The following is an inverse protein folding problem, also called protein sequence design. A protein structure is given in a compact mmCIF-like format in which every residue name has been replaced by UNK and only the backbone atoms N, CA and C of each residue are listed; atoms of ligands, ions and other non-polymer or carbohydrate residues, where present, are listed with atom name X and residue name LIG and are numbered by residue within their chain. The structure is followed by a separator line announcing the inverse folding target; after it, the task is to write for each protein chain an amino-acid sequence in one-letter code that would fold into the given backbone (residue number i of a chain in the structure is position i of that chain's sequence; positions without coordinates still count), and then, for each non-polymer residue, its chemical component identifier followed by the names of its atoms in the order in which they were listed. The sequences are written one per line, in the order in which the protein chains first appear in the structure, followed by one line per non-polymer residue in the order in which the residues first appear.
data_IF_275063963566
#
_entry.id   IF_275063963566
#
_cell.length_a   1.000
_cell.length_b   1.000
_cell.length_c   1.000
_cell.angle_alpha   90.00
_cell.angle_beta   90.00
_cell.angle_gamma   90.00
#
_symmetry.space_group_name_H-M   'P 1'
#
loop_
_entity.id
_entity.type
_entity.pdbx_description
1 polymer ?
#
# COMPACT_ATOMS: atom_id res chain seq x y z
N UNK A 1 15.81 -20.65 25.06
CA UNK A 1 16.16 -20.39 23.71
C UNK A 1 16.76 -18.73 23.96
N UNK A 2 18.15 -18.56 23.19
CA UNK A 2 18.66 -17.35 23.92
C UNK A 2 18.45 -15.76 23.27
N UNK A 3 18.93 -15.05 24.08
CA UNK A 3 18.28 -13.68 22.99
C UNK A 3 18.99 -13.47 22.26
N UNK A 4 19.76 -14.00 21.36
CA UNK A 4 20.17 -13.88 19.98
C UNK A 4 19.36 -14.57 19.32
N UNK A 5 18.99 -15.66 19.83
CA UNK A 5 18.09 -16.69 18.72
C UNK A 5 16.87 -16.17 18.50
N UNK A 6 15.72 -14.99 19.59
CA UNK A 6 15.23 -14.50 19.80
C UNK A 6 15.40 -13.23 18.72
N UNK A 7 16.53 -12.93 19.14
CA UNK A 7 16.88 -11.44 18.26
C UNK A 7 16.81 -11.77 16.49
N UNK A 8 17.40 -12.81 16.42
CA UNK A 8 17.37 -13.58 15.01
C UNK A 8 15.72 -13.98 14.53
N UNK A 9 15.18 -14.31 15.05
CA UNK A 9 13.86 -14.14 14.81
C UNK A 9 12.99 -13.19 14.60
N UNK A 10 13.01 -12.31 15.30
CA UNK A 10 12.67 -11.12 15.51
C UNK A 10 13.13 -10.14 14.59
N UNK A 11 14.53 -10.32 13.52
CA UNK A 11 14.87 -9.70 12.31
C UNK A 11 13.71 -10.29 11.47
N UNK A 12 13.12 -11.16 11.20
CA UNK A 12 12.51 -11.69 10.14
C UNK A 12 10.72 -10.91 9.88
N UNK A 13 10.37 -10.49 11.31
CA UNK A 13 9.25 -10.08 11.76
C UNK A 13 8.75 -8.47 10.50
N UNK A 14 7.90 -8.71 10.28
CA UNK A 14 7.44 -6.75 10.80
C UNK A 14 7.18 -6.18 11.37
N UNK A 15 7.19 -4.60 11.76
CA UNK A 15 6.58 -3.56 12.75
C UNK A 15 5.35 -3.78 13.55
N UNK A 16 4.21 -4.91 12.69
CA UNK A 16 3.43 -5.09 13.76
C UNK A 16 3.17 -6.20 14.41
N UNK A 17 4.35 -7.14 13.30
CA UNK A 17 4.14 -8.62 13.66
C UNK A 17 5.15 -8.21 15.05
N UNK A 18 6.24 -7.51 15.14
CA UNK A 18 7.40 -6.98 15.92
C UNK A 18 6.95 -6.30 17.98
N UNK A 19 5.83 -5.52 17.12
CA UNK A 19 4.63 -4.97 18.18
C UNK A 19 4.06 -6.19 18.65
N UNK A 20 3.47 -6.97 18.23
CA UNK A 20 2.93 -8.37 18.56
C UNK A 20 3.80 -8.92 19.80
N UNK A 21 4.96 -9.17 18.94
CA UNK A 21 5.69 -10.39 19.37
C UNK A 21 6.12 -9.62 20.68
N UNK A 22 6.22 -8.51 21.18
CA UNK A 22 7.04 -7.84 22.08
C UNK A 22 5.91 -7.55 23.42
N UNK A 23 4.73 -8.26 22.78
CA UNK A 23 3.76 -8.17 24.03
C UNK A 23 3.81 -9.32 25.00
N UNK A 24 4.32 -10.30 24.18
CA UNK A 24 4.30 -11.86 24.97
C UNK A 24 4.75 -11.90 25.67
N UNK A 25 6.00 -11.67 26.28
CA UNK A 25 6.59 -12.03 27.47
C UNK A 25 8.14 -10.92 27.47
N UNK A 26 8.61 -10.40 28.89
CA UNK A 26 9.40 -9.59 29.17
C UNK A 26 10.89 -10.07 28.15
N UNK A 27 11.01 -11.09 27.99
CA UNK A 27 12.09 -10.63 27.43
C UNK A 27 12.03 -10.61 25.77
N UNK A 28 11.03 -11.24 25.56
CA UNK A 28 10.57 -10.47 23.94
C UNK A 28 10.41 -9.31 23.90
N UNK A 29 10.03 -8.61 24.92
CA UNK A 29 9.58 -7.16 25.13
C UNK A 29 10.85 -6.62 24.75
N UNK A 30 12.11 -6.38 25.46
CA UNK A 30 13.23 -6.62 25.45
C UNK A 30 14.15 -6.75 24.12
N UNK A 31 13.97 -8.10 23.51
CA UNK A 31 13.81 -7.91 22.06
C UNK A 31 13.75 -7.25 21.06
N UNK A 32 12.14 -7.11 20.76
CA UNK A 32 11.32 -5.91 19.98
C UNK A 32 12.01 -4.26 20.46
N UNK A 33 12.88 -4.36 21.52
CA UNK A 33 12.98 -2.73 21.74
C UNK A 33 14.65 -2.40 21.03
N UNK A 34 14.90 -3.46 20.19
CA UNK A 34 16.79 -3.32 20.36
C UNK A 34 16.61 -2.52 19.13
N UNK A 35 17.49 -1.73 19.15
CA UNK A 35 17.97 -0.55 18.34
C UNK A 35 17.74 -0.95 17.05
N UNK A 36 18.49 -1.97 16.80
CA UNK A 36 18.67 -2.67 15.53
C UNK A 36 17.94 -3.03 14.69
N UNK A 37 16.92 -3.86 15.28
CA UNK A 37 15.97 -3.86 14.51
C UNK A 37 14.74 -2.58 13.89
N UNK A 38 14.97 -1.57 15.05
CA UNK A 38 13.80 -0.19 14.12
C UNK A 38 14.70 -0.07 13.23
N UNK A 39 16.23 0.12 13.71
CA UNK A 39 17.33 0.72 12.44
C UNK A 39 16.63 0.24 10.90
N UNK A 40 16.66 -1.24 10.76
CA UNK A 40 16.36 -1.86 9.49
C UNK A 40 15.10 -1.64 8.99
N UNK A 41 13.71 -1.32 9.96
CA UNK A 41 12.81 -1.46 9.51
C UNK A 41 13.03 0.53 8.68
N UNK A 42 13.27 1.66 9.52
CA UNK A 42 13.96 2.75 9.08
C UNK A 42 14.04 3.41 7.91
N UNK A 43 15.43 2.43 8.05
CA UNK A 43 16.03 2.31 6.58
C UNK A 43 15.20 1.48 5.54
N UNK A 44 14.75 0.77 5.49
CA UNK A 44 13.89 -0.10 4.90
C UNK A 44 12.53 1.02 3.88
N UNK A 45 11.75 1.58 5.20
CA UNK A 45 11.11 3.21 4.61
C UNK A 45 11.67 4.45 4.16
N UNK A 46 12.75 4.55 4.72
CA UNK A 46 13.74 5.26 4.02
C UNK A 46 13.53 5.33 2.71
N UNK A 47 13.95 4.05 2.35
CA UNK A 47 14.29 3.70 0.24
C UNK A 47 13.27 3.98 -0.23
N UNK A 48 12.09 4.56 -0.17
CA UNK A 48 11.00 4.68 -0.70
C UNK A 48 10.96 5.58 -0.88
N UNK A 49 11.44 7.06 0.04
CA UNK A 49 11.34 7.94 0.27
C UNK A 49 12.17 8.71 -0.79
N UNK A 50 12.04 10.21 -1.24
CA UNK A 50 12.59 11.24 -1.99
C UNK A 50 13.89 11.62 -1.52
N UNK A 51 14.81 11.62 -2.31
CA UNK A 51 16.31 11.61 -2.29
C UNK A 51 16.26 13.11 -1.07
N UNK A 52 15.43 14.34 -1.42
CA UNK A 52 15.59 15.44 0.05
C UNK A 52 14.65 15.05 1.10
N UNK A 53 13.85 14.33 0.91
CA UNK A 53 13.53 13.47 2.64
C UNK A 53 14.58 12.81 3.49
N UNK A 54 15.48 11.97 2.57
CA UNK A 54 16.55 11.16 2.91
C UNK A 54 17.44 12.10 3.67
N UNK A 55 17.89 13.68 2.90
CA UNK A 55 18.81 14.62 3.54
C UNK A 55 18.42 15.25 4.57
N UNK A 56 17.06 15.53 4.69
CA UNK A 56 16.78 16.13 6.02
C UNK A 56 16.91 15.35 6.80
N UNK A 57 16.48 13.81 6.86
CA UNK A 57 16.00 13.25 7.83
C UNK A 57 17.51 12.92 8.34
N UNK A 58 18.86 12.76 7.54
CA UNK A 58 19.70 12.59 8.06
C UNK A 58 20.29 13.68 8.43
N UNK A 59 19.99 14.69 8.28
CA UNK A 59 20.46 16.16 9.10
C UNK A 59 19.93 16.27 10.34
N UNK A 60 18.44 15.94 10.76
CA UNK A 60 18.15 15.67 11.99
C UNK A 60 18.57 14.51 12.67
N UNK A 61 19.31 13.59 11.95
CA UNK A 61 19.86 12.69 13.10
C UNK A 61 21.13 12.92 13.65
N UNK A 62 22.01 14.07 12.40
CA UNK A 62 22.87 14.38 12.91
C UNK A 62 22.96 15.26 14.32
N UNK A 63 21.93 16.00 14.10
CA UNK A 63 21.41 16.75 15.63
C UNK A 63 21.15 16.24 16.65
N UNK A 64 22.14 16.01 17.84
CA UNK A 64 22.04 15.86 19.18
C UNK A 64 20.72 16.04 19.82
N UNK A 65 20.11 16.97 19.96
CA UNK A 65 19.13 17.72 20.31
C UNK A 65 18.11 16.92 20.25
N UNK A 66 17.62 16.26 19.03
CA UNK A 66 16.64 15.79 18.06
C UNK A 66 16.40 14.20 18.51
N UNK A 67 17.51 13.71 18.67
CA UNK A 67 18.08 12.21 18.11
C UNK A 67 18.01 11.11 19.27
N UNK A 68 16.44 10.63 18.77
CA UNK A 68 15.92 9.93 20.35
C UNK A 68 16.63 8.49 20.49
N UNK A 69 16.95 7.60 19.16
CA UNK A 69 17.28 6.41 18.62
C UNK A 69 16.00 6.28 17.84
N UNK A 70 16.54 5.09 16.75
CA UNK A 70 15.33 4.54 15.41
C UNK A 70 13.85 4.06 16.07
N UNK A 71 14.03 3.80 17.08
CA UNK A 71 12.48 3.53 17.62
C UNK A 71 11.80 4.32 17.81
N UNK A 72 12.19 5.67 18.31
CA UNK A 72 11.37 7.04 18.22
C UNK A 72 11.14 7.89 17.11
N UNK A 73 12.33 6.92 16.16
CA UNK A 73 11.97 7.94 14.47
C UNK A 73 11.42 7.24 14.44
N UNK A 74 10.59 6.56 14.27
CA UNK A 74 9.65 5.59 13.23
C UNK A 74 8.41 5.72 13.25
N UNK A 75 7.15 6.24 14.05
CA UNK A 75 6.14 7.23 13.91
C UNK A 75 6.57 8.57 12.83
N UNK A 76 7.65 8.49 12.84
CA UNK A 76 7.73 10.18 12.18
C UNK A 76 7.96 9.91 10.88
N UNK A 77 8.29 8.46 10.70
CA UNK A 77 8.83 8.28 9.10
C UNK A 77 7.59 7.98 8.07
N UNK A 78 7.15 9.10 7.00
CA UNK A 78 5.82 8.75 6.46
C UNK A 78 6.38 7.05 5.93
N UNK A 79 5.13 6.44 5.88
CA UNK A 79 5.47 4.89 4.96
C UNK A 79 4.71 4.03 4.97
N UNK A 80 4.04 3.54 3.98
CA UNK A 80 3.18 2.72 3.44
C UNK A 80 3.48 1.22 3.83
N UNK A 81 2.06 0.17 4.36
CA UNK A 81 2.48 -0.58 4.79
C UNK A 81 2.73 -1.87 3.43
N UNK A 82 3.16 -2.81 3.64
CA UNK A 82 3.76 -3.59 2.23
C UNK A 82 3.24 -5.28 3.01
N UNK A 83 2.97 -5.29 4.34
CA UNK A 83 2.41 -6.02 4.52
C UNK A 83 0.68 -6.51 4.60
N UNK A 84 0.20 -5.55 4.03
CA UNK A 84 -1.26 -5.66 3.73
C UNK A 84 -1.67 -5.39 2.09
N UNK A 85 -2.73 -5.60 1.94
CA UNK A 85 -3.53 -4.90 0.50
C UNK A 85 -4.44 -4.14 1.37
N UNK A 86 -4.54 -3.17 -0.12
CA UNK A 86 -5.16 -1.96 0.01
C UNK A 86 -6.29 -2.22 -1.24
N UNK A 87 -7.25 -1.83 -0.75
CA UNK A 87 -8.52 -1.55 -1.77
C UNK A 87 -9.36 -0.72 -1.89
N UNK A 88 -8.97 -0.16 -3.13
CA UNK A 88 -9.87 1.08 -3.44
C UNK A 88 -11.75 0.29 -3.79
N UNK A 89 -13.04 0.60 -3.17
CA UNK A 89 -14.06 0.51 -3.88
C UNK A 89 -14.45 1.66 -5.28
N UNK A 90 -14.46 1.43 -6.05
CA UNK A 90 -15.21 1.94 -6.99
C UNK A 90 -16.41 2.08 -7.62
N UNK A 91 -18.08 2.82 -7.21
CA UNK A 91 -19.07 2.29 -7.66
C UNK A 91 -19.63 3.53 -8.67
N UNK A 92 -20.25 3.35 -9.51
CA UNK A 92 -21.34 4.17 -10.73
C UNK A 92 -22.48 3.65 -10.98
N UNK A 93 -23.55 4.57 -11.17
CA UNK A 93 -24.82 4.29 -11.32
C UNK A 93 -24.79 4.22 -12.90
N UNK A 94 -25.63 3.32 -13.72
CA UNK A 94 -25.31 3.04 -15.40
C UNK A 94 -27.09 2.45 -15.26
N UNK A 95 -27.70 3.11 -16.94
CA UNK A 95 -29.06 2.66 -16.77
C UNK A 95 -28.64 1.41 -17.54
N UNK A 96 -29.97 0.58 -17.14
CA UNK A 96 -30.09 -0.93 -17.78
C UNK A 96 -30.44 -0.07 -19.16
N UNK A 97 -30.19 -1.21 -20.23
CA UNK A 97 -30.23 -1.17 -21.37
C UNK A 97 -31.53 -1.83 -21.55
N UNK A 98 -32.58 -1.39 -22.46
CA UNK A 98 -34.22 -1.38 -22.55
C UNK A 98 -34.14 -2.81 -23.59
N UNK A 99 -34.59 -4.32 -22.69
CA UNK A 99 -34.44 -5.29 -23.77
C UNK A 99 -35.97 -5.35 -23.99
N UNK A 100 -36.58 -6.00 -25.44
CA UNK A 100 -37.76 -6.12 -25.68
C UNK A 100 -38.58 -6.99 -24.44
N UNK A 101 -37.80 -8.08 -23.84
CA UNK A 101 -38.73 -8.31 -22.91
C UNK A 101 -38.91 -8.00 -20.75
N UNK A 102 -38.09 -6.72 -20.90
CA UNK A 102 -38.33 -6.00 -19.90
C UNK A 102 -38.29 -4.30 -20.01
N UNK A 103 -39.57 -4.41 -19.80
CA UNK A 103 -40.73 -2.70 -20.06
C UNK A 103 -39.84 -1.91 -19.13
N UNK A 104 -38.95 -1.79 -18.64
CA UNK A 104 -38.31 -0.40 -17.41
C UNK A 104 -36.81 -1.19 -17.47
N UNK A 105 -35.75 -0.46 -18.22
CA UNK A 105 -34.21 -0.63 -17.51
C UNK A 105 -34.30 -0.03 -16.37
N UNK A 106 -34.15 -0.33 -15.02
CA UNK A 106 -33.81 0.13 -13.62
C UNK A 106 -31.93 0.43 -13.35
N UNK A 107 -31.69 1.51 -12.58
CA UNK A 107 -30.43 1.43 -12.51
C UNK A 107 -29.25 0.49 -11.70
N UNK A 108 -29.02 0.21 -12.69
CA UNK A 108 -27.60 -0.83 -12.33
C UNK A 108 -26.80 -0.21 -11.43
N UNK A 109 -26.30 -0.55 -10.31
CA UNK A 109 -24.95 -0.25 -9.77
C UNK A 109 -24.02 -1.18 -10.17
N UNK A 110 -23.06 -0.70 -10.41
CA UNK A 110 -22.18 -1.46 -11.06
C UNK A 110 -20.33 -1.08 -10.25
N UNK A 111 -20.53 -2.05 -9.23
CA UNK A 111 -19.23 -1.82 -8.64
C UNK A 111 -18.02 -2.53 -8.80
N UNK A 112 -17.08 -2.08 -8.87
CA UNK A 112 -15.70 -2.75 -8.83
C UNK A 112 -15.11 -2.36 -8.18
N UNK A 113 -13.32 -3.29 -7.95
CA UNK A 113 -12.49 -3.27 -6.67
C UNK A 113 -11.03 -2.86 -7.59
N UNK A 114 -10.34 -1.91 -6.82
CA UNK A 114 -9.12 -1.98 -7.23
C UNK A 114 -8.19 -2.36 -6.13
N UNK A 115 -7.12 -4.01 -6.24
CA UNK A 115 -6.50 -4.35 -5.42
C UNK A 115 -5.22 -3.85 -5.43
N UNK A 116 -4.52 -3.39 -4.49
CA UNK A 116 -3.18 -2.81 -4.25
C UNK A 116 -2.44 -3.65 -3.44
N UNK A 117 -0.75 -4.11 -3.82
CA UNK A 117 0.18 -4.59 -2.67
C UNK A 117 1.38 -3.96 -2.96
N UNK A 118 1.93 -3.13 -2.37
CA UNK A 118 3.13 -2.59 -1.85
C UNK A 118 3.90 -3.55 -1.79
N UNK A 119 5.35 -3.77 -1.66
CA UNK A 119 6.30 -4.09 -1.53
C UNK A 119 7.49 -3.57 -1.37
N UNK A 120 8.63 -4.06 -0.64
CA UNK A 120 10.43 -3.52 -0.29
C UNK A 120 10.78 -3.60 -1.81
N UNK A 121 11.82 -1.91 -1.97
CA UNK A 121 12.13 -2.04 -2.65
C UNK A 121 11.31 -1.49 -4.08
N UNK A 122 10.17 -0.76 -3.47
CA UNK A 122 9.29 0.55 -4.34
C UNK A 122 8.60 -0.66 -5.36
N UNK A 123 8.14 -1.44 -5.50
CA UNK A 123 7.76 -2.89 -6.45
C UNK A 123 6.06 -2.92 -6.21
N UNK A 124 5.32 -2.63 -6.86
CA UNK A 124 4.06 -2.69 -6.52
C UNK A 124 3.41 -3.76 -7.47
N UNK A 125 2.09 -4.60 -7.17
CA UNK A 125 1.19 -5.01 -7.77
C UNK A 125 -0.32 -4.34 -7.75
N UNK A 126 -1.01 -4.88 -8.92
CA UNK A 126 -2.56 -4.07 -9.04
C UNK A 126 -2.96 -5.24 -10.10
N UNK A 127 -4.17 -5.41 -9.33
CA UNK A 127 -5.66 -5.95 -10.13
C UNK A 127 -6.71 -5.12 -9.73
N UNK A 128 -7.69 -5.47 -10.68
CA UNK A 128 -8.97 -5.09 -10.81
C UNK A 128 -10.14 -6.62 -11.02
N UNK A 129 -11.06 -6.47 -9.89
CA UNK A 129 -12.23 -7.08 -9.57
C UNK A 129 -13.69 -6.43 -9.61
N UNK A 130 -14.24 -6.64 -10.51
CA UNK A 130 -15.68 -6.34 -10.39
C UNK A 130 -16.67 -7.07 -9.23
N UNK A 131 -17.37 -6.62 -8.51
CA UNK A 131 -18.15 -6.81 -7.50
C UNK A 131 -17.27 -7.26 -6.28
N UNK A 132 -17.89 -8.59 -5.70
CA UNK A 132 -17.02 -8.54 -4.09
C UNK A 132 -15.72 -8.87 -3.98
N UNK A 133 -14.82 -8.25 -3.24
CA UNK A 133 -13.68 -8.98 -2.95
C UNK A 133 -13.24 -10.03 -2.32
N UNK A 134 -13.34 -11.11 -2.73
CA UNK A 134 -13.27 -12.81 -2.25
C UNK A 134 -11.16 -12.50 -1.79
N UNK A 135 -11.29 -13.24 -0.83
CA UNK A 135 -10.39 -13.74 -0.01
C UNK A 135 -8.79 -14.08 -0.67
N UNK A 136 -9.43 -14.88 -1.71
CA UNK A 136 -8.56 -15.57 -2.99
C UNK A 136 -8.00 -14.18 -4.02
N UNK A 137 -8.84 -12.98 -4.24
CA UNK A 137 -8.15 -11.73 -4.73
C UNK A 137 -7.27 -11.35 -4.69
N UNK A 138 -7.11 -10.96 -2.88
CA UNK A 138 -5.61 -10.35 -2.27
C UNK A 138 -4.25 -11.63 -2.43
N UNK A 139 -5.09 -12.95 -2.25
CA UNK A 139 -3.73 -14.27 -2.27
C UNK A 139 -3.29 -13.85 -3.62
N UNK A 140 -3.88 -13.33 -5.08
CA UNK A 140 -3.20 -13.25 -6.43
C UNK A 140 -2.30 -12.44 -6.02
N UNK A 141 -2.73 -11.30 -5.02
CA UNK A 141 -1.19 -10.28 -4.52
C UNK A 141 0.20 -11.17 -3.78
N UNK A 142 0.61 -12.05 -4.60
CA UNK A 142 1.89 -12.73 -3.95
C UNK A 142 3.19 -12.02 -4.80
N UNK A 143 4.36 -12.05 -4.26
CA UNK A 143 5.15 -11.07 -5.36
C UNK A 143 5.77 -12.04 -6.90
N UNK A 144 5.39 -13.61 -7.00
CA UNK A 144 5.63 -14.33 -7.42
C UNK A 144 4.67 -14.54 -8.64
N UNK A 145 3.24 -13.84 -8.41
CA UNK A 145 2.29 -14.26 -9.17
C UNK A 145 2.61 -13.36 -10.46
N UNK A 146 1.74 -14.21 -11.68
CA UNK A 146 2.03 -14.07 -13.05
C UNK A 146 0.58 -14.09 -13.58
N UNK A 147 -0.33 -14.37 -12.95
CA UNK A 147 -1.90 -14.24 -13.42
C UNK A 147 -1.98 -13.37 -14.51
N UNK A 148 -2.94 -13.88 -15.02
CA UNK A 148 -3.47 -12.84 -15.74
C UNK A 148 -4.13 -11.70 -14.89
N UNK A 149 -4.44 -10.44 -15.42
CA UNK A 149 -5.33 -9.50 -14.80
C UNK A 149 -4.12 -9.14 -13.24
N UNK A 150 -2.86 -9.60 -12.89
CA UNK A 150 -2.27 -9.12 -12.39
C UNK A 150 -1.47 -8.22 -12.50
N UNK A 151 -1.15 -7.04 -12.83
CA UNK A 151 -0.47 -5.99 -13.61
C UNK A 151 0.76 -5.44 -12.05
N UNK A 152 2.17 -4.97 -12.39
CA UNK A 152 3.29 -4.95 -11.81
C UNK A 152 3.47 -3.43 -12.28
N UNK A 153 4.12 -2.65 -11.12
CA UNK A 153 4.23 -1.72 -10.98
C UNK A 153 5.69 -1.00 -10.06
N UNK A 154 5.56 0.24 -9.99
CA UNK A 154 6.42 1.07 -9.34
C UNK A 154 5.64 1.83 -8.04
N UNK A 155 6.32 2.28 -6.87
CA UNK A 155 5.68 3.62 -6.10
C UNK A 155 6.66 4.03 -5.81
N UNK A 156 6.60 5.30 -4.93
CA UNK A 156 7.44 6.20 -4.43
C UNK A 156 6.51 6.95 -3.31
N UNK A 157 6.98 7.59 -2.01
CA UNK A 157 6.89 8.45 -1.18
C UNK A 157 7.01 9.94 -1.47
N UNK A 158 6.48 11.41 -1.73
CA UNK A 158 7.03 12.34 -1.43
C UNK A 158 6.09 13.21 -0.38
N UNK A 159 6.96 13.41 0.95
CA UNK A 159 6.26 13.38 2.28
C UNK A 159 5.03 13.44 1.96
N UNK A 160 3.77 14.00 1.98
CA UNK A 160 2.89 12.96 2.22
C UNK A 160 1.94 12.27 1.37
N UNK A 161 2.40 12.49 -0.50
CA UNK A 161 2.07 11.91 -1.80
C UNK A 161 2.60 10.44 -1.31
N UNK A 162 1.97 9.92 -2.19
CA UNK A 162 2.31 8.32 -2.82
C UNK A 162 1.70 8.42 -4.03
N UNK A 163 3.38 8.36 -5.16
CA UNK A 163 3.31 8.28 -6.51
C UNK A 163 3.39 6.82 -6.79
N UNK A 164 2.27 6.49 -7.73
CA UNK A 164 2.35 4.65 -8.34
C UNK A 164 2.57 4.77 -9.49
N UNK A 165 3.47 4.27 -10.33
CA UNK A 165 2.90 3.86 -11.35
C UNK A 165 2.47 2.28 -11.96
N UNK A 166 1.45 1.90 -12.65
CA UNK A 166 1.44 0.44 -12.89
C UNK A 166 1.74 0.43 -14.44
N UNK A 167 1.95 -0.75 -15.00
CA UNK A 167 2.02 -1.32 -16.16
C UNK A 167 0.73 -2.47 -16.69
N UNK A 168 -0.03 -1.67 -17.51
CA UNK A 168 -0.99 -2.53 -17.88
C UNK A 168 -1.19 -3.32 -18.99
N UNK A 169 -1.32 -3.64 -20.22
CA UNK A 169 -1.42 -3.83 -21.35
C UNK A 169 -2.11 -2.53 -22.38
N UNK A 170 -0.89 -2.08 -23.26
CA UNK A 170 -1.60 -0.63 -23.80
C UNK A 170 -1.72 0.26 -22.64
N UNK A 171 -1.99 0.43 -21.62
CA UNK A 171 -1.67 1.77 -20.74
C UNK A 171 -0.58 2.02 -20.03
N UNK A 172 -0.12 2.98 -19.72
CA UNK A 172 0.95 2.89 -18.17
C UNK A 172 -0.28 3.70 -17.14
N UNK A 173 -0.96 3.55 -16.42
CA UNK A 173 -1.75 4.06 -15.37
C UNK A 173 -0.88 4.77 -14.06
N UNK A 174 -1.41 6.08 -13.88
CA UNK A 174 -0.64 6.96 -12.59
C UNK A 174 -1.04 7.12 -11.05
N UNK A 175 -1.17 6.78 -10.59
CA UNK A 175 -1.74 7.19 -9.66
C UNK A 175 -1.07 8.10 -8.46
N UNK A 176 -1.78 8.99 -8.34
CA UNK A 176 -1.07 9.61 -6.80
C UNK A 176 -2.42 9.76 -5.75
N UNK A 177 -1.71 9.23 -4.82
CA UNK A 177 -2.33 8.87 -3.41
C UNK A 177 -2.01 9.78 -2.49
N UNK A 178 -2.69 10.39 -1.54
CA UNK A 178 -2.44 11.13 -0.31
C UNK A 178 -2.12 9.67 1.11
N UNK A 179 -1.09 9.59 1.51
CA UNK A 179 -0.99 9.10 2.58
C UNK A 179 -1.64 10.01 3.96
N UNK A 180 -2.63 9.21 4.87
CA UNK A 180 -2.70 9.89 5.45
C UNK A 180 -2.55 8.88 6.98
N UNK A 181 -1.87 9.82 7.89
CA UNK A 181 -1.26 8.60 9.20
C UNK A 181 -2.54 8.52 10.08
N UNK A 182 -3.06 7.12 10.15
CA UNK A 182 -4.10 7.03 11.07
C UNK A 182 -3.03 5.85 12.02
N UNK A 183 -3.72 6.46 13.48
CA UNK A 183 -2.95 5.85 14.46
C UNK A 183 -4.27 4.94 14.96
N UNK A 184 -4.38 3.70 14.64
CA UNK A 184 -5.57 3.23 15.38
C UNK A 184 -4.19 2.04 15.93
N UNK A 185 -4.89 1.56 17.15
CA UNK A 185 -4.98 0.62 18.54
C UNK A 185 -3.60 0.06 18.13
N UNK A 186 -2.90 -0.54 17.33
CA UNK A 186 -1.81 -1.42 17.37
C UNK A 186 -0.44 -1.05 16.50
N UNK A 187 -0.99 0.52 16.42
CA UNK A 187 0.51 0.49 16.04
C UNK A 187 0.85 1.35 14.02
N UNK A 188 0.75 2.13 14.02
CA UNK A 188 0.86 2.17 12.38
C UNK A 188 -0.18 1.72 11.39
N UNK A 189 -1.76 2.24 11.11
CA UNK A 189 -2.33 1.75 9.93
C UNK A 189 -1.80 3.31 9.45
N UNK A 190 -1.50 3.66 7.71
CA UNK A 190 -1.21 4.55 7.08
C UNK A 190 -2.67 4.09 5.71
N UNK A 191 -3.82 4.86 6.20
CA UNK A 191 -4.25 5.00 5.06
C UNK A 191 -4.21 5.69 4.33
N UNK A 192 -4.61 5.38 2.72
CA UNK A 192 -4.23 5.99 1.62
C UNK A 192 -5.60 6.88 1.23
N UNK A 193 -5.52 7.90 0.23
CA UNK A 193 -6.82 8.47 -0.19
C UNK A 193 -6.12 8.49 -1.84
N UNK A 194 -6.96 8.20 -2.75
CA UNK A 194 -7.09 9.23 -3.75
C UNK A 194 -6.86 10.57 -4.22
N UNK A 195 -6.08 11.21 -4.63
CA UNK A 195 -6.01 12.72 -4.96
C UNK A 195 -5.79 12.84 -6.28
N UNK A 196 -4.93 12.29 -6.92
CA UNK A 196 -5.24 12.00 -8.44
C UNK A 196 -4.75 10.69 -9.03
N UNK A 197 -5.69 10.25 -10.54
CA UNK A 197 -5.91 9.39 -11.20
C UNK A 197 -5.88 9.50 -12.73
N UNK A 198 -4.76 9.01 -13.36
CA UNK A 198 -4.35 9.53 -14.64
C UNK A 198 -4.05 8.62 -15.42
N UNK A 199 -4.43 8.39 -16.93
CA UNK A 199 -4.26 7.42 -17.79
C UNK A 199 -2.50 8.39 -18.80
N UNK A 200 -1.69 7.46 -19.29
CA UNK A 200 -0.63 7.67 -19.84
C UNK A 200 -1.15 6.74 -21.11
N UNK A 201 -1.66 7.16 -21.95
CA UNK A 201 -1.55 6.11 -23.31
C UNK A 201 0.02 5.91 -23.89
N UNK A 202 0.27 4.67 -23.47
CA UNK A 202 1.38 3.77 -24.54
C UNK A 202 0.93 3.99 -26.17
N UNK A 203 1.42 5.34 -26.67
CA UNK A 203 1.29 5.29 -28.17
C UNK A 203 1.40 3.68 -29.14
N UNK A 204 0.53 3.43 -29.07
CA UNK A 204 0.61 2.43 -30.16
C UNK A 204 -0.88 1.39 -30.36
N UNK A 205 -1.65 1.83 -31.50
CA UNK A 205 -2.65 1.99 -32.68
C UNK A 205 -3.64 2.05 -31.52
N UNK A 206 -4.41 3.75 -32.40
CA UNK A 206 -5.93 3.38 -32.86
C UNK A 206 -6.97 2.74 -32.89
N UNK A 207 -7.35 3.13 -30.92
CA UNK A 207 -8.71 2.95 -30.63
C UNK A 207 -8.87 4.07 -29.85
N UNK A 208 -9.78 5.12 -30.47
CA UNK A 208 -9.94 6.47 -29.89
C UNK A 208 -10.85 6.29 -28.68
N UNK A 209 -10.21 6.20 -27.54
CA UNK A 209 -10.10 6.02 -25.72
C UNK A 209 -9.84 7.01 -25.34
N UNK A 210 -11.15 8.31 -24.89
CA UNK A 210 -10.93 9.67 -24.43
C UNK A 210 -9.94 9.22 -23.29
N UNK A 211 -8.88 10.44 -22.97
CA UNK A 211 -8.51 10.58 -21.34
C UNK A 211 -9.68 10.75 -20.32
N UNK A 212 -10.09 9.96 -19.66
CA UNK A 212 -10.40 9.96 -18.90
C UNK A 212 -10.11 11.09 -17.32
N UNK A 213 -10.11 12.45 -17.59
CA UNK A 213 -9.49 13.12 -16.42
C UNK A 213 -10.43 13.48 -15.60
N UNK A 214 -9.28 12.89 -14.50
CA UNK A 214 -9.61 13.04 -13.34
C UNK A 214 -11.07 12.41 -12.33
N UNK A 215 -11.13 11.02 -12.15
CA UNK A 215 -11.66 10.27 -11.20
C UNK A 215 -11.59 11.08 -9.72
N UNK A 216 -11.84 11.96 -9.20
CA UNK A 216 -11.61 11.93 -7.66
C UNK A 216 -12.51 10.75 -6.70
N UNK A 217 -11.52 9.99 -6.47
CA UNK A 217 -11.86 8.32 -5.64
C UNK A 217 -11.51 8.64 -4.03
N UNK A 218 -13.00 8.01 -3.38
CA UNK A 218 -12.70 7.50 -2.36
C UNK A 218 -11.20 6.91 -1.60
N UNK A 219 -11.22 7.26 -0.32
CA UNK A 219 -9.80 6.37 0.41
C UNK A 219 -9.67 4.65 0.46
N UNK A 220 -8.33 4.37 -0.01
CA UNK A 220 -8.10 3.01 0.11
C UNK A 220 -8.12 2.77 1.51
N UNK A 221 -8.83 1.65 2.39
CA UNK A 221 -8.56 1.00 3.46
C UNK A 221 -7.64 0.29 3.42
N UNK A 222 -6.60 0.34 4.53
CA UNK A 222 -5.66 -1.04 4.42
C UNK A 222 -6.49 -2.31 5.13
N UNK A 223 -6.65 -3.24 4.10
CA UNK A 223 -7.48 -4.29 4.68
C UNK A 223 -6.01 -5.51 5.17
N UNK A 224 -6.32 -5.94 6.28
CA UNK A 224 -5.09 -6.99 6.53
C UNK A 224 -5.38 -8.21 5.62
N UNK A 225 -4.68 -9.10 5.31
CA UNK A 225 -4.55 -10.45 4.76
C UNK A 225 -5.49 -11.20 5.38
N UNK A 226 -6.30 -11.33 4.32
CA UNK A 226 -7.42 -12.81 5.08
C UNK A 226 -6.11 -13.70 4.97
N UNK A 227 -5.67 -14.59 6.46
CA UNK A 227 -4.90 -15.05 6.53
C UNK A 227 -5.80 -16.88 5.96
N UNK A 228 -5.13 -17.22 4.57
CA UNK A 228 -5.16 -18.39 4.14
C UNK A 228 -4.46 -19.23 5.60
N UNK A 229 -5.15 -20.10 6.42
CA UNK A 229 -4.92 -20.87 6.97
C UNK A 229 -4.72 -22.07 6.24
#
# INVERSE_FOLDING_TARGET
MSDDSLAAIAAFLDVVSLGRFGRVSTATARVAALEPLWRRHCRAATAQQSPAYVRSLEAARRSRATWRGWRALWPRIPHVRTDVAYVLKESYMRKGVVDMFSGSPGLIEVVSHRCLRFYAGGRLQFTNTPGHVAARTVALLYPSSRKEGVYHGSWRIDGAAVALRVHQPNALVKYELRLEPRWEGDGCCSRLRVRRFGFLESTADDSGIMPLEGLAGDAFDAHPLVRVV
#
